data_IF_170558862546
#
_entry.id   IF_170558862546
#
_cell.length_a   1.000
_cell.length_b   1.000
_cell.length_c   1.000
_cell.angle_alpha   90.00
_cell.angle_beta   90.00
_cell.angle_gamma   90.00
#
_symmetry.space_group_name_H-M   'P 1'
#
loop_
_entity.id
_entity.type
_entity.pdbx_description
1 polymer ?
#
# COMPACT_ATOMS: atom_id res chain seq x y z
N UNK A 1 51.76 82.65 51.82
CA UNK A 1 50.90 81.87 52.12
C UNK A 1 50.01 81.98 50.80
N UNK A 2 49.59 82.72 50.57
CA UNK A 2 48.35 82.64 49.27
C UNK A 2 49.09 81.76 47.88
N UNK A 3 50.11 81.70 48.01
CA UNK A 3 50.47 81.14 46.97
C UNK A 3 51.01 79.64 46.95
N UNK A 4 51.11 79.08 48.42
CA UNK A 4 51.22 77.55 48.33
C UNK A 4 50.02 77.36 48.77
N UNK A 5 48.74 77.77 49.21
CA UNK A 5 47.37 77.34 49.16
C UNK A 5 46.86 77.25 47.87
N UNK A 6 47.16 78.10 46.52
CA UNK A 6 47.24 77.29 45.42
C UNK A 6 47.63 76.53 44.67
N UNK A 7 49.21 76.32 45.01
CA UNK A 7 50.00 74.98 44.77
C UNK A 7 49.20 73.99 45.41
N UNK A 8 48.45 73.71 46.24
CA UNK A 8 48.71 72.78 47.67
C UNK A 8 46.73 72.36 46.55
N UNK A 9 45.89 73.67 46.25
CA UNK A 9 44.65 72.93 45.49
C UNK A 9 44.57 72.39 44.13
N UNK A 10 45.91 73.49 43.55
CA UNK A 10 46.15 72.35 42.15
C UNK A 10 46.30 70.91 42.14
N UNK A 11 47.82 70.92 43.37
CA UNK A 11 48.08 69.37 43.24
C UNK A 11 46.89 68.31 43.94
N UNK A 12 46.38 69.02 44.37
CA UNK A 12 44.99 68.32 45.11
C UNK A 12 43.98 67.91 43.86
N UNK A 13 43.80 68.76 42.99
CA UNK A 13 43.17 68.39 41.97
C UNK A 13 43.48 67.87 40.85
N UNK A 14 45.05 67.52 40.32
CA UNK A 14 46.00 66.32 39.84
C UNK A 14 46.11 65.27 40.20
N UNK A 15 45.98 65.06 41.93
CA UNK A 15 45.29 63.95 42.62
C UNK A 15 44.60 62.97 42.04
N UNK A 16 42.93 63.76 42.22
CA UNK A 16 41.86 63.58 42.12
C UNK A 16 41.76 63.06 40.55
N UNK A 17 41.88 64.05 39.54
CA UNK A 17 42.37 63.59 38.34
C UNK A 17 43.21 62.22 37.82
N UNK A 18 44.27 62.07 38.68
CA UNK A 18 45.11 60.55 38.32
C UNK A 18 44.20 59.45 38.88
N UNK A 19 43.69 59.44 40.31
CA UNK A 19 43.17 58.44 40.90
C UNK A 19 41.88 58.10 39.67
N UNK A 20 41.27 59.25 39.60
CA UNK A 20 39.84 58.85 38.46
C UNK A 20 40.61 58.08 36.95
N UNK A 21 41.74 58.71 36.50
CA UNK A 21 42.02 57.75 35.24
C UNK A 21 42.53 56.84 35.56
N UNK A 22 43.11 56.63 36.79
CA UNK A 22 43.89 55.05 37.28
C UNK A 22 42.44 53.91 37.40
N UNK A 23 41.30 54.23 38.14
CA UNK A 23 40.06 53.40 37.99
C UNK A 23 39.62 53.13 36.88
N UNK A 24 39.27 53.71 36.07
CA UNK A 24 39.09 54.18 34.33
C UNK A 24 39.75 52.99 34.25
N UNK A 25 40.91 52.63 34.10
CA UNK A 25 42.09 51.89 33.43
C UNK A 25 41.91 50.86 33.99
N UNK A 26 41.91 50.47 35.03
CA UNK A 26 41.81 49.51 36.33
C UNK A 26 40.24 48.86 34.93
N UNK A 27 38.92 49.82 35.22
CA UNK A 27 37.95 48.82 35.13
C UNK A 27 38.25 48.54 33.55
N UNK A 28 38.57 49.05 32.62
CA UNK A 28 39.06 48.82 31.15
C UNK A 28 39.87 47.58 31.07
N UNK A 29 40.49 47.25 31.93
CA UNK A 29 41.57 46.16 32.14
C UNK A 29 40.50 44.96 32.51
N UNK A 30 39.61 44.96 33.51
CA UNK A 30 38.54 43.96 34.03
C UNK A 30 38.02 43.57 32.83
N UNK A 31 37.17 44.20 31.77
CA UNK A 31 36.50 44.46 30.94
C UNK A 31 37.20 43.38 29.63
N UNK A 32 38.16 44.21 29.50
CA UNK A 32 39.21 43.76 28.32
C UNK A 32 39.42 42.25 28.98
N UNK A 33 40.14 41.57 30.52
CA UNK A 33 40.44 40.47 30.64
C UNK A 33 38.63 39.54 30.30
N UNK A 34 37.76 40.01 30.63
CA UNK A 34 36.21 39.23 30.53
C UNK A 34 36.42 39.22 29.04
N UNK A 35 36.04 40.33 28.34
CA UNK A 35 35.76 39.71 26.92
C UNK A 35 36.82 38.37 25.95
N UNK A 36 38.13 38.44 26.61
CA UNK A 36 39.26 37.59 26.34
C UNK A 36 38.78 36.24 26.46
N UNK A 37 38.57 35.91 27.79
CA UNK A 37 37.65 34.61 28.26
C UNK A 37 36.42 34.40 27.44
N UNK A 38 35.59 35.23 27.42
CA UNK A 38 34.43 34.54 26.51
C UNK A 38 35.30 34.87 25.11
N UNK A 39 36.10 35.42 24.47
CA UNK A 39 36.76 35.02 22.98
C UNK A 39 36.90 33.67 22.76
N UNK A 40 37.93 33.43 23.84
CA UNK A 40 38.41 32.08 24.36
C UNK A 40 37.49 31.18 24.59
N UNK A 41 36.38 31.19 24.96
CA UNK A 41 35.13 30.07 25.23
C UNK A 41 34.20 29.39 23.87
N UNK A 42 34.20 31.05 23.11
CA UNK A 42 33.24 31.42 21.95
C UNK A 42 34.55 30.25 20.63
N UNK A 43 35.87 30.96 20.81
CA UNK A 43 36.47 30.00 20.19
C UNK A 43 36.43 28.38 20.22
N UNK A 44 37.21 27.85 21.08
CA UNK A 44 36.47 26.67 21.53
C UNK A 44 34.92 26.15 21.04
N UNK A 45 33.91 26.51 21.74
CA UNK A 45 33.07 26.26 21.41
C UNK A 45 32.72 25.82 19.88
N UNK A 46 32.61 27.07 18.75
CA UNK A 46 32.77 26.73 17.89
C UNK A 46 33.81 26.20 16.95
N UNK A 47 35.00 25.91 17.09
CA UNK A 47 35.71 24.54 16.87
C UNK A 47 34.97 23.18 17.28
N UNK A 48 34.23 22.95 18.09
CA UNK A 48 33.55 21.72 18.91
C UNK A 48 32.28 21.59 17.74
N UNK A 49 31.69 22.51 17.48
CA UNK A 49 30.19 22.89 16.67
C UNK A 49 31.01 22.72 14.98
N UNK A 50 32.10 23.27 14.65
CA UNK A 50 33.01 22.36 13.33
C UNK A 50 32.91 20.60 13.29
N UNK A 51 33.98 20.71 14.23
CA UNK A 51 33.99 19.27 14.38
C UNK A 51 32.99 17.98 14.14
N UNK A 52 31.95 18.70 14.95
CA UNK A 52 30.33 17.55 14.85
C UNK A 52 29.61 18.03 13.72
N UNK A 53 29.65 19.03 13.18
CA UNK A 53 28.82 19.45 11.76
C UNK A 53 29.56 18.51 10.54
N UNK A 54 31.09 18.58 10.56
CA UNK A 54 31.94 17.20 9.50
C UNK A 54 31.24 16.14 9.79
N UNK A 55 31.51 15.46 11.14
CA UNK A 55 31.08 14.38 11.35
C UNK A 55 29.56 14.19 10.94
N UNK A 56 28.88 14.86 10.94
CA UNK A 56 27.08 15.00 11.11
C UNK A 56 27.35 14.44 9.16
N UNK A 57 28.01 15.67 8.29
CA UNK A 57 28.13 15.81 6.89
C UNK A 57 28.78 14.57 6.37
N UNK A 58 29.73 13.46 6.83
CA UNK A 58 30.63 12.52 6.65
C UNK A 58 29.15 10.91 7.18
N UNK A 59 28.93 10.95 8.20
CA UNK A 59 27.63 10.44 8.93
C UNK A 59 26.39 9.88 7.39
N UNK A 60 26.45 11.49 6.94
CA UNK A 60 25.10 11.81 6.17
C UNK A 60 25.30 11.30 4.64
N UNK A 61 26.29 11.22 4.05
CA UNK A 61 27.37 11.09 2.89
C UNK A 61 27.65 9.36 2.84
N UNK A 62 28.40 8.50 4.20
CA UNK A 62 28.05 7.36 3.99
C UNK A 62 26.40 6.54 3.82
N UNK A 63 25.85 7.13 4.73
CA UNK A 63 24.07 6.61 4.78
C UNK A 63 23.70 6.81 3.12
N UNK A 64 24.06 7.78 2.44
CA UNK A 64 23.52 8.23 1.23
C UNK A 64 24.13 7.47 0.33
N UNK A 65 25.57 6.71 0.37
CA UNK A 65 26.13 5.96 -0.25
C UNK A 65 25.81 4.32 -0.06
N UNK A 66 25.32 4.29 0.95
CA UNK A 66 24.41 2.91 2.02
C UNK A 66 23.28 2.55 0.69
N UNK A 67 22.15 3.45 1.11
CA UNK A 67 21.09 3.42 0.49
C UNK A 67 21.48 3.59 -1.02
N UNK A 68 21.79 4.20 -1.91
CA UNK A 68 21.92 4.16 -3.15
C UNK A 68 22.60 2.82 -3.57
N UNK A 69 23.39 2.14 -2.87
CA UNK A 69 23.65 0.46 -3.19
C UNK A 69 22.49 -0.53 -2.71
N UNK A 70 22.14 -0.19 -1.99
CA UNK A 70 20.39 -0.74 -1.48
C UNK A 70 19.17 -0.75 -2.58
N UNK A 71 19.40 0.53 -2.81
CA UNK A 71 18.96 0.99 -4.71
C UNK A 71 19.05 0.20 -5.68
N UNK A 72 20.16 0.17 -6.15
CA UNK A 72 20.64 -0.60 -7.25
C UNK A 72 20.57 -2.19 -6.80
N UNK A 73 20.60 -2.57 -5.18
CA UNK A 73 20.39 -4.45 -5.30
C UNK A 73 18.97 -4.47 -5.35
N UNK A 74 18.14 -3.84 -5.11
CA UNK A 74 16.60 -4.23 -5.18
C UNK A 74 16.40 -3.62 -6.66
N UNK A 75 16.77 -3.21 -7.91
CA UNK A 75 16.52 -2.60 -8.86
C UNK A 75 17.10 -4.30 -9.53
N UNK A 76 18.08 -4.46 -9.23
CA UNK A 76 18.63 -6.02 -10.05
C UNK A 76 18.08 -7.20 -9.67
N UNK A 77 17.32 -7.11 -8.46
CA UNK A 77 16.58 -8.18 -7.57
C UNK A 77 14.90 -8.08 -8.85
N UNK A 78 14.75 -6.56 -8.47
CA UNK A 78 13.00 -6.50 -9.76
C UNK A 78 13.42 -6.89 -10.92
N UNK A 79 14.64 -7.05 -11.70
CA UNK A 79 14.73 -6.99 -13.43
C UNK A 79 15.36 -8.86 -13.21
N UNK A 80 15.43 -9.66 -12.11
CA UNK A 80 15.31 -10.96 -12.08
C UNK A 80 13.74 -11.84 -11.92
N UNK A 81 13.22 -10.85 -11.05
CA UNK A 81 12.24 -11.57 -10.55
C UNK A 81 10.81 -11.27 -12.10
N UNK A 82 11.34 -10.16 -12.82
CA UNK A 82 11.13 -9.77 -14.18
C UNK A 82 10.97 -10.69 -15.22
N UNK A 83 12.17 -11.49 -15.38
CA UNK A 83 12.62 -12.46 -16.27
C UNK A 83 12.12 -13.50 -15.92
N UNK A 84 11.78 -14.46 -14.88
CA UNK A 84 11.42 -15.53 -13.98
C UNK A 84 10.07 -15.35 -14.41
N UNK A 85 9.22 -14.05 -14.16
CA UNK A 85 7.79 -14.23 -14.56
C UNK A 85 7.37 -14.49 -15.64
N UNK A 86 8.41 -13.16 -16.71
CA UNK A 86 8.55 -13.73 -18.24
C UNK A 86 8.68 -14.90 -18.30
N UNK A 87 9.70 -15.92 -17.97
CA UNK A 87 9.89 -16.95 -18.08
C UNK A 87 9.14 -17.89 -17.99
N UNK A 88 8.67 -18.10 -17.14
CA UNK A 88 7.13 -18.33 -16.72
C UNK A 88 5.78 -18.50 -17.84
N UNK A 89 5.71 -16.87 -17.94
CA UNK A 89 4.31 -16.43 -18.94
C UNK A 89 4.63 -17.35 -20.45
N UNK A 90 6.08 -17.21 -20.82
CA UNK A 90 6.20 -17.50 -21.85
C UNK A 90 5.88 -19.51 -21.87
N UNK A 91 6.45 -20.27 -21.06
CA UNK A 91 6.87 -21.41 -20.79
C UNK A 91 4.79 -21.68 -21.06
N UNK A 92 3.94 -21.02 -19.58
CA UNK A 92 2.72 -21.86 -20.16
C UNK A 92 1.97 -21.33 -21.22
N UNK A 93 2.33 -20.48 -21.90
CA UNK A 93 1.77 -20.21 -23.33
C UNK A 93 1.97 -20.90 -24.30
N UNK A 94 3.42 -21.65 -24.07
CA UNK A 94 3.77 -22.82 -25.11
C UNK A 94 3.00 -24.17 -24.76
N UNK A 95 3.03 -24.49 -23.32
CA UNK A 95 2.21 -25.76 -22.85
C UNK A 95 0.51 -25.57 -22.99
N UNK A 96 -0.01 -24.00 -23.03
CA UNK A 96 -1.03 -23.73 -23.50
C UNK A 96 -1.17 -24.41 -24.88
N UNK A 97 -0.42 -23.68 -25.78
CA UNK A 97 -0.81 -23.67 -27.39
C UNK A 97 -0.62 -25.13 -27.25
N UNK A 98 0.67 -26.15 -26.50
CA UNK A 98 0.85 -27.49 -27.11
C UNK A 98 -0.56 -28.14 -26.65
N UNK A 99 -0.94 -27.64 -25.49
CA UNK A 99 -2.39 -28.50 -25.44
C UNK A 99 -3.69 -27.91 -25.88
N UNK A 100 -3.49 -27.39 -26.94
CA UNK A 100 -4.81 -26.71 -27.57
C UNK A 100 -4.47 -27.45 -28.63
N UNK A 101 -3.21 -27.33 -29.14
CA UNK A 101 -2.63 -28.31 -30.42
C UNK A 101 -3.18 -29.70 -30.54
N UNK A 102 -2.48 -30.26 -29.07
CA UNK A 102 -3.10 -31.70 -28.45
C UNK A 102 -4.40 -31.61 -28.90
N UNK A 103 -5.16 -31.22 -28.18
CA UNK A 103 -6.66 -31.12 -28.68
C UNK A 103 -7.32 -31.02 -29.69
N UNK A 104 -6.86 -30.36 -30.84
CA UNK A 104 -6.87 -30.02 -32.17
C UNK A 104 -6.76 -31.48 -32.72
N UNK A 105 -5.81 -32.44 -32.54
CA UNK A 105 -5.43 -33.11 -33.32
C UNK A 105 -6.58 -34.43 -32.66
N UNK A 106 -6.52 -34.14 -31.14
CA UNK A 106 -7.76 -35.00 -30.66
C UNK A 106 -9.00 -34.91 -31.14
N UNK A 107 -9.07 -33.53 -31.70
CA UNK A 107 -10.56 -33.31 -32.09
C UNK A 107 -10.88 -33.68 -33.62
N UNK A 108 -9.60 -33.82 -34.55
CA UNK A 108 -9.44 -34.00 -35.70
C UNK A 108 -9.52 -35.40 -35.89
N UNK A 109 -9.29 -35.91 -34.63
CA UNK A 109 -9.58 -37.64 -34.90
C UNK A 109 -11.08 -38.21 -33.93
N UNK A 110 -11.36 -37.06 -33.69
CA UNK A 110 -12.87 -36.78 -32.62
C UNK A 110 -13.81 -36.14 -33.01
N UNK A 111 -14.29 -36.19 -35.01
CA UNK A 111 -15.15 -35.41 -35.37
C UNK A 111 -16.07 -36.48 -35.55
N UNK A 112 -15.90 -37.41 -35.17
CA UNK A 112 -17.14 -38.29 -34.75
C UNK A 112 -18.00 -38.40 -33.42
N UNK A 113 -17.16 -36.97 -32.55
CA UNK A 113 -18.41 -37.11 -31.04
C UNK A 113 -18.17 -35.26 -30.85
N UNK A 114 -19.63 -34.79 -31.34
CA UNK A 114 -20.18 -33.74 -31.14
C UNK A 114 -20.97 -34.36 -29.50
N UNK A 115 -20.04 -33.71 -28.04
CA UNK A 115 -20.39 -33.25 -26.99
C UNK A 115 -19.49 -33.16 -26.23
N UNK A 116 -18.94 -32.02 -25.96
CA UNK A 116 -18.57 -31.54 -24.73
C UNK A 116 -18.80 -32.12 -23.65
N UNK A 117 -18.68 -32.58 -22.48
CA UNK A 117 -18.83 -32.91 -21.26
C UNK A 117 -20.06 -31.92 -20.42
N UNK A 118 -20.88 -32.38 -20.41
CA UNK A 118 -21.56 -31.27 -19.28
C UNK A 118 -20.96 -31.26 -17.89
N UNK A 119 -20.69 -29.98 -17.43
CA UNK A 119 -20.19 -29.45 -16.43
C UNK A 119 -21.19 -29.15 -15.31
N UNK A 120 -21.95 -30.07 -14.23
CA UNK A 120 -22.75 -30.19 -13.66
C UNK A 120 -22.04 -29.37 -12.83
N UNK A 121 -20.38 -29.21 -12.14
CA UNK A 121 -20.26 -28.71 -11.04
C UNK A 121 -18.90 -27.65 -11.57
N UNK A 122 -18.45 -26.27 -10.68
CA UNK A 122 -17.39 -25.35 -10.67
C UNK A 122 -17.20 -25.04 -9.56
N UNK A 123 -16.28 -25.24 -8.97
CA UNK A 123 -15.89 -24.73 -7.68
C UNK A 123 -14.70 -23.65 -8.29
N UNK A 124 -14.77 -22.14 -7.75
CA UNK A 124 -13.42 -21.06 -7.80
C UNK A 124 -13.25 -20.86 -6.65
N UNK A 125 -12.03 -21.16 -6.29
CA UNK A 125 -11.11 -20.50 -5.18
C UNK A 125 -10.46 -19.72 -5.30
N UNK A 126 -11.06 -17.96 -4.85
CA UNK A 126 -10.63 -17.07 -4.64
C UNK A 126 -9.30 -16.32 -4.38
N UNK A 127 -8.48 -17.65 -3.77
CA UNK A 127 -7.03 -17.59 -3.06
C UNK A 127 -5.94 -18.02 -4.58
N UNK A 128 -6.66 -18.61 -5.62
CA UNK A 128 -6.55 -18.57 -6.83
C UNK A 128 -6.64 -17.52 -7.87
N UNK A 129 -5.90 -17.34 -9.03
CA UNK A 129 -6.45 -16.43 -10.13
C UNK A 129 -7.84 -16.91 -10.72
N UNK A 130 -7.96 -15.59 -11.00
CA UNK A 130 -9.40 -15.99 -11.67
C UNK A 130 -9.44 -14.96 -12.72
N UNK A 131 -10.27 -14.66 -13.76
CA UNK A 131 -10.72 -14.10 -14.78
C UNK A 131 -12.09 -12.96 -14.03
N UNK A 132 -11.45 -11.90 -13.68
CA UNK A 132 -12.34 -10.36 -13.09
C UNK A 132 -11.89 -9.36 -13.46
N UNK A 133 -12.86 -8.39 -12.99
CA UNK A 133 -12.10 -7.05 -12.90
C UNK A 133 -12.73 -6.46 -11.51
N UNK A 134 -11.94 -5.59 -11.01
CA UNK A 134 -12.49 -4.61 -9.45
C UNK A 134 -12.52 -5.77 -8.36
N UNK A 135 -10.77 -6.59 -8.35
CA UNK A 135 -10.42 -7.35 -7.32
C UNK A 135 -9.41 -7.04 -6.86
N UNK A 136 -9.23 -6.42 -5.66
CA UNK A 136 -7.54 -6.80 -4.97
C UNK A 136 -6.81 -7.76 -5.51
N UNK A 137 -5.49 -7.95 -4.60
CA UNK A 137 -4.94 -9.14 -4.50
C UNK A 137 -5.30 -10.13 -3.74
N UNK A 138 -5.39 -11.56 -4.00
CA UNK A 138 -5.85 -12.95 -3.01
C UNK A 138 -4.89 -12.44 -1.75
N UNK A 139 -5.56 -12.58 -0.55
CA UNK A 139 -5.42 -13.07 1.04
C UNK A 139 -5.29 -13.91 1.27
N UNK A 140 -4.72 -14.37 2.31
CA UNK A 140 -5.18 -15.80 3.03
C UNK A 140 -6.13 -16.96 2.94
N UNK A 141 -7.21 -15.96 3.28
CA UNK A 141 -8.32 -16.75 3.55
C UNK A 141 -9.96 -15.87 2.72
N UNK A 142 -9.70 -15.53 1.80
CA UNK A 142 -9.80 -14.75 0.32
C UNK A 142 -9.47 -13.75 -0.52
N UNK A 143 -10.69 -13.11 -0.58
CA UNK A 143 -10.01 -12.00 -2.12
C UNK A 143 -10.95 -10.48 -1.68
N UNK A 144 -10.90 -9.76 -1.81
CA UNK A 144 -11.42 -8.66 -1.56
C UNK A 144 -12.10 -8.10 -3.15
N UNK A 145 -13.13 -7.76 -2.68
CA UNK A 145 -13.55 -6.62 -4.46
C UNK A 145 -13.42 -5.30 -3.70
N UNK A 146 -13.48 -4.64 -4.92
CA UNK A 146 -12.99 -3.01 -4.93
C UNK A 146 -11.87 -2.70 -5.79
N UNK A 147 -11.44 -1.90 -5.56
CA UNK A 147 -11.78 -0.27 -5.42
C UNK A 147 -13.18 0.07 -5.60
N UNK A 148 -13.54 -0.37 -6.58
CA UNK A 148 -15.02 0.49 -7.55
C UNK A 148 -16.24 -0.32 -6.85
N UNK A 149 -17.26 -0.22 -7.34
CA UNK A 149 -18.85 -0.63 -6.62
C UNK A 149 -19.13 -1.82 -7.39
N UNK A 150 -18.78 -2.66 -8.57
CA UNK A 150 -18.68 -3.46 -9.56
C UNK A 150 -17.85 -4.12 -9.73
N UNK A 151 -17.93 -5.03 -8.90
CA UNK A 151 -16.80 -6.76 -9.43
C UNK A 151 -17.35 -7.55 -10.82
N UNK A 152 -16.31 -8.31 -11.28
CA UNK A 152 -17.04 -8.81 -12.35
C UNK A 152 -16.04 -10.25 -12.17
N UNK A 153 -16.89 -11.12 -12.45
CA UNK A 153 -16.03 -12.51 -12.65
C UNK A 153 -16.32 -13.34 -14.12
N UNK A 154 -15.61 -14.02 -14.51
CA UNK A 154 -15.76 -14.56 -15.95
C UNK A 154 -15.29 -15.83 -15.72
N UNK A 155 -16.97 -16.96 -16.03
CA UNK A 155 -16.32 -18.22 -16.00
C UNK A 155 -17.35 -19.10 -16.98
N UNK A 156 -16.46 -20.34 -17.05
CA UNK A 156 -17.13 -21.02 -17.86
C UNK A 156 -18.63 -21.70 -18.12
N UNK A 157 -19.54 -21.55 -19.04
CA UNK A 157 -21.19 -22.06 -19.06
C UNK A 157 -21.18 -23.51 -18.34
N UNK A 158 -22.04 -23.64 -17.54
CA UNK A 158 -22.37 -24.63 -17.08
C UNK A 158 -23.67 -25.38 -18.14
N UNK A 159 -24.07 -26.77 -18.14
CA UNK A 159 -24.47 -27.65 -18.66
C UNK A 159 -25.98 -27.68 -18.65
N UNK A 160 -26.65 -27.38 -17.60
CA UNK A 160 -28.01 -27.36 -17.04
C UNK A 160 -29.07 -27.02 -16.96
N UNK A 161 -30.23 -27.28 -16.93
CA UNK A 161 -31.33 -25.91 -17.25
C UNK A 161 -31.59 -24.51 -15.83
N UNK A 162 -30.89 -25.35 -14.85
CA UNK A 162 -30.92 -24.74 -13.47
C UNK A 162 -29.77 -24.53 -12.97
N UNK A 163 -29.32 -23.36 -12.53
CA UNK A 163 -28.18 -23.54 -11.83
C UNK A 163 -28.17 -23.49 -10.35
N UNK A 164 -27.46 -23.52 -9.46
CA UNK A 164 -27.29 -23.04 -8.04
C UNK A 164 -26.31 -22.66 -7.69
N UNK A 165 -26.41 -21.26 -7.06
CA UNK A 165 -25.12 -20.09 -7.01
C UNK A 165 -25.12 -20.45 -5.40
N UNK A 166 -23.65 -20.48 -4.90
CA UNK A 166 -23.15 -20.03 -3.51
C UNK A 166 -21.56 -19.54 -3.13
N UNK A 167 -21.96 -18.13 -2.77
CA UNK A 167 -20.54 -17.72 -2.80
C UNK A 167 -20.75 -17.95 -0.98
N UNK A 168 -19.42 -18.40 -0.66
CA UNK A 168 -18.36 -18.36 0.51
C UNK A 168 -17.97 -16.72 1.01
N UNK A 169 -18.82 -16.03 1.33
CA UNK A 169 -18.31 -14.38 2.13
C UNK A 169 -17.64 -14.74 3.31
N UNK A 170 -17.24 -14.51 3.67
CA UNK A 170 -15.38 -14.24 4.75
C UNK A 170 -16.25 -12.87 5.74
N UNK A 171 -16.62 -11.81 4.89
CA UNK A 171 -16.06 -10.52 5.56
C UNK A 171 -16.89 -9.51 4.67
N UNK A 172 -17.16 -8.53 5.18
CA UNK A 172 -17.82 -7.45 4.34
C UNK A 172 -17.25 -6.08 5.24
N UNK A 173 -17.03 -5.21 5.13
CA UNK A 173 -16.49 -3.84 5.81
C UNK A 173 -17.76 -3.42 6.48
N UNK A 174 -18.96 -3.23 5.48
CA UNK A 174 -20.36 -3.11 6.47
C UNK A 174 -21.33 -4.38 6.06
N UNK A 175 -21.54 -4.61 7.42
CA UNK A 175 -22.79 -5.93 6.98
C UNK A 175 -24.00 -5.31 5.78
N UNK A 176 -24.26 -3.45 5.92
CA UNK A 176 -25.01 -3.14 4.47
C UNK A 176 -24.46 -3.67 3.24
N UNK A 177 -23.41 -3.13 3.06
CA UNK A 177 -22.91 -3.59 2.06
C UNK A 177 -23.20 -4.70 1.34
N UNK A 178 -23.00 -5.85 1.97
CA UNK A 178 -23.42 -6.80 1.70
C UNK A 178 -24.59 -7.24 1.38
N UNK A 179 -26.06 -6.79 2.97
CA UNK A 179 -27.51 -6.69 1.90
C UNK A 179 -27.46 -6.13 1.27
N UNK A 180 -27.15 -4.81 0.70
CA UNK A 180 -27.16 -4.07 -0.22
C UNK A 180 -26.75 -4.43 -1.85
N UNK A 181 -25.88 -5.89 -1.60
CA UNK A 181 -25.24 -6.55 -3.09
C UNK A 181 -26.26 -6.79 -3.54
N UNK A 182 -26.19 -6.69 -5.20
CA UNK A 182 -26.57 -7.14 -6.12
C UNK A 182 -26.19 -8.07 -6.67
N UNK A 183 -26.53 -9.48 -7.28
CA UNK A 183 -26.21 -10.29 -8.11
C UNK A 183 -26.50 -10.37 -9.58
N UNK A 184 -25.88 -10.35 -10.76
CA UNK A 184 -26.09 -10.80 -11.82
C UNK A 184 -25.17 -11.71 -12.57
N UNK A 185 -25.87 -12.12 -13.94
CA UNK A 185 -25.56 -13.08 -14.81
C UNK A 185 -25.69 -12.55 -16.18
N UNK A 186 -24.77 -12.53 -16.87
CA UNK A 186 -24.23 -11.83 -18.06
C UNK A 186 -25.80 -10.60 -18.25
N UNK A 187 -26.02 -9.33 -17.15
CA UNK A 187 -27.03 -8.66 -17.02
C UNK A 187 -28.34 -8.89 -16.61
N UNK A 188 -28.68 -10.02 -16.68
CA UNK A 188 -29.68 -10.55 -15.76
C UNK A 188 -29.75 -11.03 -13.95
N UNK A 189 -30.06 -9.65 -13.34
CA UNK A 189 -30.25 -9.63 -12.13
C UNK A 189 -30.49 -11.00 -10.99
N UNK A 190 -29.65 -12.17 -10.35
CA UNK A 190 -30.17 -12.89 -9.67
C UNK A 190 -31.01 -12.39 -8.31
N UNK A 191 -31.60 -13.18 -7.97
CA UNK A 191 -32.23 -13.60 -6.62
C UNK A 191 -31.37 -13.99 -5.92
N UNK A 192 -30.88 -13.35 -5.14
CA UNK A 192 -30.00 -14.00 -4.34
C UNK A 192 -30.12 -13.99 -2.68
N UNK A 193 -30.04 -14.47 -1.60
CA UNK A 193 -30.29 -14.81 -0.14
C UNK A 193 -29.06 -14.87 0.57
N UNK A 194 -29.06 -14.21 2.09
CA UNK A 194 -27.83 -14.07 2.64
C UNK A 194 -28.14 -15.49 3.24
N UNK A 195 -27.33 -16.26 4.33
CA UNK A 195 -28.07 -17.26 4.96
C UNK A 195 -26.93 -17.31 6.26
N UNK A 196 -27.30 -16.99 7.33
CA UNK A 196 -26.30 -16.52 8.55
C UNK A 196 -26.71 -15.71 9.35
N UNK A 197 -26.25 -15.38 10.29
CA UNK A 197 -26.64 -14.10 11.21
C UNK A 197 -25.20 -13.04 11.19
N UNK A 198 -24.40 -13.73 10.69
CA UNK A 198 -22.87 -12.94 10.67
C UNK A 198 -21.89 -13.51 9.84
N UNK A 199 -20.51 -13.36 10.00
CA UNK A 199 -19.56 -13.94 9.09
C UNK A 199 -18.76 -14.83 9.74
N UNK A 200 -18.80 -16.00 8.88
CA UNK A 200 -18.40 -16.49 7.54
C UNK A 200 -20.10 -16.52 7.28
N UNK A 201 -20.42 -15.82 6.15
CA UNK A 201 -22.03 -16.56 5.87
C UNK A 201 -22.10 -16.86 4.16
N UNK A 202 -22.95 -17.37 3.59
CA UNK A 202 -23.15 -17.90 2.04
C UNK A 202 -24.18 -17.26 1.60
N UNK A 203 -24.35 -16.22 0.16
CA UNK A 203 -24.95 -15.77 -0.56
C UNK A 203 -25.39 -17.26 -1.27
N UNK A 204 -26.74 -17.50 -1.19
CA UNK A 204 -27.29 -18.22 -2.24
C UNK A 204 -28.09 -17.69 -3.51
N UNK A 205 -28.57 -18.22 -4.66
CA UNK A 205 -29.32 -18.10 -5.61
C UNK A 205 -29.54 -19.26 -6.35
N UNK A 206 -30.80 -19.50 -6.76
CA UNK A 206 -30.98 -20.31 -7.62
C UNK A 206 -32.07 -19.88 -9.08
N UNK A 207 -31.00 -20.08 -10.30
CA UNK A 207 -31.60 -19.59 -11.15
C UNK A 207 -31.92 -20.73 -12.49
N UNK A 208 -32.68 -20.17 -13.32
CA UNK A 208 -32.96 -21.14 -14.56
C UNK A 208 -32.11 -20.41 -15.54
N UNK A 209 -31.14 -21.06 -16.33
CA UNK A 209 -30.49 -21.05 -17.60
C UNK A 209 -31.15 -21.05 -18.48
N UNK A 210 -31.40 -19.27 -19.24
CA UNK A 210 -31.98 -18.95 -20.19
C UNK A 210 -31.04 -19.36 -21.96
N UNK A 211 -31.86 -18.63 -23.14
CA UNK A 211 -30.77 -18.69 -24.15
C UNK A 211 -30.02 -17.61 -24.37
N UNK A 212 -29.85 -16.59 -23.45
CA UNK A 212 -29.38 -15.42 -23.28
C UNK A 212 -27.99 -15.60 -22.50
N UNK A 213 -28.05 -16.79 -21.61
CA UNK A 213 -26.98 -17.13 -21.25
C UNK A 213 -26.35 -18.64 -21.99
N UNK A 214 -26.62 -19.01 -23.05
CA UNK A 214 -25.48 -19.93 -23.83
C UNK A 214 -24.82 -19.27 -24.64
N UNK A 215 -23.80 -17.94 -23.50
CA UNK A 215 -22.91 -17.59 -24.25
C UNK A 215 -21.67 -18.62 -23.70
N UNK A 216 -20.58 -18.73 -24.72
CA UNK A 216 -18.89 -19.13 -24.31
C UNK A 216 -18.51 -19.16 -23.04
N UNK A 217 -18.75 -17.79 -22.35
CA UNK A 217 -18.47 -17.10 -21.11
C UNK A 217 -19.81 -16.36 -20.44
N UNK A 218 -19.64 -16.98 -19.13
CA UNK A 218 -20.27 -16.44 -17.79
C UNK A 218 -19.80 -15.03 -17.73
N UNK A 219 -20.39 -14.04 -17.43
CA UNK A 219 -20.21 -12.78 -16.82
C UNK A 219 -21.13 -12.76 -15.68
N UNK A 220 -20.54 -13.43 -13.99
CA UNK A 220 -20.82 -12.75 -13.10
C UNK A 220 -20.77 -11.10 -12.66
N UNK A 221 -21.72 -10.40 -12.30
CA UNK A 221 -21.05 -9.31 -11.90
C UNK A 221 -21.94 -8.83 -10.35
N UNK A 222 -21.23 -8.16 -9.28
CA UNK A 222 -21.52 -7.74 -8.19
C UNK A 222 -21.48 -6.87 -8.05
N UNK A 223 -22.32 -5.86 -7.36
CA UNK A 223 -22.57 -4.96 -7.25
C UNK A 223 -23.29 -4.17 -6.15
N UNK A 224 -22.18 -3.16 -5.07
CA UNK A 224 -22.13 -2.67 -4.05
C UNK A 224 -22.71 -1.44 -4.11
N UNK A 225 -23.32 -1.15 -2.90
CA UNK A 225 -24.01 -0.13 -2.57
C UNK A 225 -22.63 1.09 -2.13
N UNK A 226 -21.62 0.77 -1.67
CA UNK A 226 -20.46 1.61 -1.56
C UNK A 226 -19.40 0.54 -0.75
N UNK A 227 -18.31 1.26 -1.13
CA UNK A 227 -16.88 0.82 -0.10
C UNK A 227 -16.10 1.56 0.61
N UNK A 228 -15.74 0.36 1.65
CA UNK A 228 -15.16 1.39 2.83
C UNK A 228 -13.54 1.18 2.84
N UNK A 229 -13.03 2.35 3.29
CA UNK A 229 -11.73 2.25 3.99
C UNK A 229 -11.53 2.05 5.51
N UNK A 230 -10.52 0.99 6.02
CA UNK A 230 -10.21 0.57 6.85
C UNK A 230 -9.54 2.01 7.73
N UNK A 231 -9.34 2.78 6.38
CA UNK A 231 -8.26 3.94 7.08
C UNK A 231 -8.87 4.43 7.46
N UNK A 232 -10.17 4.83 7.84
CA UNK A 232 -11.58 5.95 7.94
C UNK A 232 -11.68 5.52 9.50
N UNK A 233 -11.13 3.94 10.55
CA UNK A 233 -11.34 3.58 11.51
C UNK A 233 -10.06 3.62 11.88
N UNK A 234 -8.97 4.26 11.28
CA UNK A 234 -7.66 3.93 12.14
C UNK A 234 -6.48 3.04 11.64
N UNK A 235 -6.70 2.26 10.84
CA UNK A 235 -5.98 1.51 9.69
C UNK A 235 -5.35 2.22 9.09
N UNK A 236 -4.06 1.51 9.04
CA UNK A 236 -2.97 1.69 8.08
C UNK A 236 -3.39 1.35 6.67
N UNK A 237 -4.00 0.62 6.44
CA UNK A 237 -4.64 0.19 5.34
C UNK A 237 -5.56 1.02 4.39
N UNK A 238 -5.41 1.90 3.35
CA UNK A 238 -5.82 2.37 2.56
C UNK A 238 -7.02 2.27 1.44
N UNK A 239 -7.12 0.71 1.52
CA UNK A 239 -7.70 -0.03 -0.08
C UNK A 239 -9.11 0.36 0.78
N UNK A 240 -9.86 0.85 -0.59
CA UNK A 240 -11.58 0.63 -0.12
C UNK A 240 -11.55 -0.33 -0.90
N UNK A 241 -12.79 -1.05 0.13
CA UNK A 241 -12.84 -2.58 0.11
C UNK A 241 -14.65 -2.73 1.15
N UNK A 242 -15.18 -3.34 -0.33
CA UNK A 242 -16.68 -4.17 -0.21
C UNK A 242 -16.93 -5.70 0.54
N UNK A 243 -16.69 -6.18 0.02
CA UNK A 243 -17.08 -8.10 0.71
C UNK A 243 -15.91 -8.71 0.47
N UNK A 244 -15.47 -9.39 1.17
CA UNK A 244 -14.30 -10.55 1.09
C UNK A 244 -15.05 -11.89 0.56
N UNK A 245 -14.34 -12.60 -0.39
CA UNK A 245 -15.35 -14.19 -0.99
C UNK A 245 -13.98 -14.76 -0.83
N UNK A 246 -14.39 -16.00 -0.23
CA UNK A 246 -13.63 -17.27 -0.22
C UNK A 246 -13.78 -18.39 -0.88
N UNK A 247 -14.72 -18.33 -1.75
CA UNK A 247 -15.17 -19.29 -2.75
C UNK A 247 -16.38 -18.85 -3.69
N UNK A 248 -16.40 -19.57 -4.90
CA UNK A 248 -18.01 -19.72 -5.15
C UNK A 248 -18.61 -21.05 -6.11
N UNK A 249 -19.19 -21.67 -5.21
CA UNK A 249 -19.35 -22.98 -6.31
C UNK A 249 -20.62 -22.94 -7.04
N UNK A 250 -20.52 -23.11 -8.16
CA UNK A 250 -21.94 -22.98 -9.12
C UNK A 250 -22.11 -24.80 -9.21
N UNK A 251 -23.56 -25.68 -9.42
CA UNK A 251 -24.21 -26.69 -9.51
C UNK A 251 -25.10 -26.95 -10.20
N UNK A 252 -24.84 -27.06 -11.84
CA UNK A 252 -26.17 -27.62 -12.15
C UNK A 252 -26.91 -28.40 -11.92
N UNK A 253 -27.72 -28.39 -12.13
CA UNK A 253 -29.41 -29.00 -12.07
C UNK A 253 -30.15 -29.21 -13.15
N UNK A 254 -30.42 -30.61 -13.29
CA UNK A 254 -31.64 -30.92 -14.70
C UNK A 254 -32.98 -29.76 -14.11
#
# INVERSE_FOLDING_TARGET
IVKLTQARDEQAKLATDRQAQVEKLAQTQIEHERLKKQHSELTLTRNALESRLKDVDVAKSAKIAELARENEILLVQLHQVQEELEHYFLQWQELSARSAASAGELKANTRSHTESPQRSELLIDFRDEIDGDNWYYAEHDGRWAGPGLVSTLRVPPLGGRRCEFALDVVDAMEPEILAGMEVSLNGRRLDAAIEGAGYPTVVRSSFAVTDGDRQPVWEFRFSFPGTVSPAERGSDDQRHLAVRIRSLKLRAGE
#
